data_IF_159201402739
#
_entry.id   IF_159201402739
#
_cell.length_a   1.000
_cell.length_b   1.000
_cell.length_c   1.000
_cell.angle_alpha   90.00
_cell.angle_beta   90.00
_cell.angle_gamma   90.00
#
_symmetry.space_group_name_H-M   'P 1'
#
loop_
_entity.id
_entity.type
_entity.pdbx_description
1 polymer ?
#
# COMPACT_ATOMS: atom_id res chain seq x y z
N UNK A 1 17.15 -16.21 3.29
CA UNK A 1 16.73 -15.70 2.16
C UNK A 1 15.28 -16.21 1.66
N UNK A 2 15.18 -17.67 1.38
CA UNK A 2 13.59 -18.14 1.24
C UNK A 2 12.55 -16.99 2.04
N UNK A 3 12.34 -17.16 2.90
CA UNK A 3 11.65 -16.38 4.05
C UNK A 3 11.63 -14.93 3.61
N UNK A 4 12.69 -14.13 2.93
CA UNK A 4 12.52 -12.94 2.40
C UNK A 4 11.33 -13.13 1.42
N UNK A 5 11.96 -13.70 0.30
CA UNK A 5 11.48 -13.79 -0.95
C UNK A 5 9.39 -14.28 -0.50
N UNK A 6 9.46 -15.23 0.36
CA UNK A 6 8.03 -15.05 0.28
C UNK A 6 7.42 -14.45 0.89
N UNK A 7 7.91 -13.25 1.20
CA UNK A 7 7.32 -12.30 2.26
C UNK A 7 7.44 -11.03 0.92
N UNK A 8 8.06 -10.91 -0.17
CA UNK A 8 8.25 -10.10 -0.74
C UNK A 8 6.73 -10.44 -1.69
N UNK A 9 6.62 -11.89 -2.12
CA UNK A 9 5.39 -12.32 -2.87
C UNK A 9 4.04 -11.90 -2.26
N UNK A 10 4.25 -12.12 -0.93
CA UNK A 10 2.57 -11.42 -0.18
C UNK A 10 2.42 -10.04 -0.08
N UNK A 11 3.66 -9.45 -0.28
CA UNK A 11 3.88 -7.72 -0.03
C UNK A 11 3.81 -7.39 -1.76
N UNK A 12 3.67 -8.21 -2.52
CA UNK A 12 3.15 -7.68 -4.10
C UNK A 12 1.94 -7.99 -4.25
N UNK A 13 1.18 -9.26 -3.84
CA UNK A 13 -0.41 -9.96 -3.63
C UNK A 13 -1.29 -8.77 -2.76
N UNK A 14 -0.39 -8.00 -1.56
CA UNK A 14 -1.07 -7.49 -0.73
C UNK A 14 -1.44 -6.16 -1.65
N UNK A 15 -0.41 -5.24 -1.93
CA UNK A 15 -0.20 -3.92 -2.98
C UNK A 15 -1.39 -4.35 -4.20
N UNK A 16 -1.36 -5.40 -4.71
CA UNK A 16 -2.11 -5.81 -6.30
C UNK A 16 -4.20 -5.80 -5.14
N UNK A 17 -4.19 -6.24 -4.01
CA UNK A 17 -5.43 -6.57 -3.53
C UNK A 17 -5.76 -4.74 -3.24
N UNK A 18 -4.67 -4.49 -2.76
CA UNK A 18 -5.20 -3.01 -2.87
C UNK A 18 -5.51 -1.65 -3.59
N UNK A 19 -4.51 -2.09 -4.75
CA UNK A 19 -4.95 -1.28 -6.29
C UNK A 19 -6.52 -1.96 -7.05
N UNK A 20 -7.17 -2.83 -6.28
CA UNK A 20 -8.18 -3.82 -6.94
C UNK A 20 -9.59 -3.17 -5.95
N UNK A 21 -9.05 -2.39 -4.93
CA UNK A 21 -10.57 -2.08 -3.96
C UNK A 21 -11.20 -0.93 -3.90
N UNK A 22 -11.99 -0.98 -3.65
CA UNK A 22 -13.56 0.02 -4.20
C UNK A 22 -13.07 1.39 -3.10
N UNK A 23 -13.21 2.67 -3.04
CA UNK A 23 -12.83 3.20 -2.05
C UNK A 23 -13.93 3.31 -0.67
N UNK A 24 -14.96 2.47 -0.82
CA UNK A 24 -15.80 1.94 -0.18
C UNK A 24 -15.79 0.49 0.67
N UNK A 25 -14.64 -0.13 0.26
CA UNK A 25 -14.20 -1.06 1.16
C UNK A 25 -13.47 -0.98 2.64
N UNK A 26 -14.22 -1.68 4.04
CA UNK A 26 -13.80 -1.54 5.08
C UNK A 26 -12.65 -2.62 5.04
N UNK A 27 -12.86 -3.21 4.43
CA UNK A 27 -11.70 -4.24 4.59
C UNK A 27 -10.35 -3.54 4.02
N UNK A 28 -10.20 -2.33 3.31
CA UNK A 28 -8.78 -1.76 2.67
C UNK A 28 -8.08 -1.43 4.43
N UNK A 29 -8.50 -0.90 5.30
CA UNK A 29 -8.02 -0.77 6.42
C UNK A 29 -7.34 -1.88 7.12
N UNK A 30 -7.93 -2.97 6.90
CA UNK A 30 -7.29 -3.95 7.29
C UNK A 30 -6.12 -4.79 6.56
N UNK A 31 -6.63 -4.99 5.30
CA UNK A 31 -5.07 -5.08 4.18
C UNK A 31 -4.03 -3.84 4.52
N UNK A 32 -3.77 -2.41 4.31
CA UNK A 32 -2.92 -1.46 4.57
C UNK A 32 -2.05 -1.64 6.10
N UNK A 33 -3.33 -2.73 7.15
CA UNK A 33 -2.69 -2.95 8.31
C UNK A 33 -1.62 -4.20 8.19
N UNK A 34 -1.98 -4.80 7.30
CA UNK A 34 -1.51 -6.08 7.10
C UNK A 34 -0.22 -5.83 6.38
N UNK A 35 -0.24 -4.74 5.35
CA UNK A 35 1.01 -4.66 4.25
C UNK A 35 2.00 -4.13 5.56
N UNK A 36 1.62 -2.82 6.41
CA UNK A 36 2.73 -2.43 6.92
C UNK A 36 3.13 -3.90 7.96
N UNK A 37 2.63 -4.10 8.77
CA UNK A 37 3.18 -5.41 9.51
C UNK A 37 4.10 -5.94 8.22
N UNK A 38 3.78 -6.77 7.11
CA UNK A 38 4.66 -7.46 6.51
C UNK A 38 5.85 -6.42 6.04
N UNK A 39 5.96 -4.97 5.89
CA UNK A 39 6.95 -4.37 5.50
C UNK A 39 7.73 -4.42 6.69
N UNK A 40 7.61 -4.15 8.06
CA UNK A 40 8.01 -4.17 8.77
C UNK A 40 8.79 -5.63 9.42
N UNK A 41 8.60 -6.65 9.28
CA UNK A 41 9.06 -8.04 9.06
C UNK A 41 10.57 -8.24 7.85
N UNK A 42 9.78 -7.89 6.72
CA UNK A 42 10.58 -7.28 5.82
C UNK A 42 12.25 -6.46 6.41
N UNK A 43 12.04 -5.30 6.71
CA UNK A 43 12.57 -4.83 7.19
C UNK A 43 13.71 -5.56 8.38
N UNK A 44 13.04 -6.29 9.26
CA UNK A 44 13.66 -7.06 10.32
C UNK A 44 15.08 -8.40 9.35
N UNK A 45 14.17 -8.90 8.40
CA UNK A 45 15.27 -9.98 7.56
C UNK A 45 16.26 -9.26 6.76
N UNK A 46 15.52 -8.02 5.94
CA UNK A 46 16.83 -7.28 5.49
C UNK A 46 18.18 -6.66 6.35
N UNK A 47 17.74 -6.27 7.73
CA UNK A 47 18.64 -5.93 8.51
C UNK A 47 19.48 -7.36 8.93
N UNK A 48 18.94 -8.31 9.10
CA UNK A 48 19.81 -9.55 9.51
C UNK A 48 20.83 -9.87 8.43
N UNK A 49 20.86 -9.57 7.41
CA UNK A 49 21.51 -9.71 6.52
C UNK A 49 22.63 -8.60 5.89
N UNK A 50 22.30 -7.50 6.22
CA UNK A 50 23.30 -6.15 6.44
C UNK A 50 23.66 -6.31 7.60
N UNK A 51 23.68 -6.85 8.81
CA UNK A 51 24.50 -6.84 10.06
C UNK A 51 25.78 -8.12 9.86
N UNK A 52 25.31 -9.38 9.03
CA UNK A 52 26.16 -10.68 9.16
C UNK A 52 26.36 -10.84 7.04
N UNK A 53 27.08 -9.86 6.47
CA UNK A 53 27.64 -10.39 5.25
C UNK A 53 27.79 -11.32 4.84
N UNK A 54 27.05 -11.98 3.77
CA UNK A 54 28.20 -13.49 3.34
C UNK A 54 28.52 -12.84 1.94
N UNK A 55 29.49 -13.93 1.54
CA UNK A 55 30.18 -13.34 0.31
C UNK A 55 29.47 -13.00 -1.40
N UNK A 56 28.09 -13.61 -1.21
CA UNK A 56 26.86 -13.49 -1.81
C UNK A 56 26.10 -13.10 -1.59
N UNK A 57 25.73 -11.72 -1.05
CA UNK A 57 25.07 -10.51 -0.62
C UNK A 57 24.41 -9.36 -0.91
N UNK A 58 25.60 -9.22 -2.00
CA UNK A 58 25.78 -7.97 -2.59
C UNK A 58 24.79 -7.71 -3.82
N UNK A 59 24.80 -9.04 -4.49
CA UNK A 59 23.69 -9.66 -5.41
C UNK A 59 22.46 -9.46 -5.12
N UNK A 60 22.25 -9.83 -4.38
CA UNK A 60 21.21 -10.33 -3.26
C UNK A 60 20.27 -8.76 -2.85
N UNK A 61 21.15 -8.25 -2.00
CA UNK A 61 20.47 -7.15 -1.40
C UNK A 61 20.38 -5.74 -2.65
N UNK A 62 21.28 -5.60 -3.29
CA UNK A 62 20.77 -4.96 -4.82
C UNK A 62 19.36 -5.82 -5.39
N UNK A 63 19.21 -6.72 -5.52
CA UNK A 63 17.19 -7.26 -6.35
C UNK A 63 16.78 -6.91 -5.31
N UNK A 64 16.94 -6.90 -3.84
CA UNK A 64 16.36 -6.63 -2.67
C UNK A 64 15.85 -4.79 -2.87
N UNK A 65 16.59 -4.43 -3.23
CA UNK A 65 16.73 -2.65 -3.04
C UNK A 65 15.94 -2.50 -4.42
N UNK A 66 15.94 -3.20 -5.94
CA UNK A 66 15.45 -2.71 -6.87
C UNK A 66 13.55 -3.10 -6.06
N UNK A 67 13.47 -4.35 -5.52
CA UNK A 67 11.86 -4.77 -5.35
C UNK A 67 11.66 -3.56 -4.14
N UNK A 68 12.46 -2.96 -3.50
CA UNK A 68 11.83 -2.01 -2.75
C UNK A 68 11.23 -0.62 -3.29
N UNK A 69 11.99 -0.63 -4.42
CA UNK A 69 11.42 0.95 -5.45
C UNK A 69 10.05 0.83 -6.23
N UNK A 70 9.62 -1.34 -6.67
CA UNK A 70 8.40 -1.23 -7.11
C UNK A 70 7.59 -1.00 -6.12
N UNK A 71 7.89 -1.30 -4.79
CA UNK A 71 6.88 -1.70 -3.51
C UNK A 71 6.69 -0.23 -3.63
N UNK A 72 7.91 1.02 -3.44
CA UNK A 72 7.16 2.20 -2.55
C UNK A 72 6.37 2.84 -4.35
N UNK A 73 6.87 2.36 -5.45
CA UNK A 73 6.37 2.93 -6.81
C UNK A 73 4.85 2.82 -6.77
N UNK A 74 4.26 1.68 -5.98
CA UNK A 74 3.02 0.76 -6.30
C UNK A 74 1.74 1.30 -5.53
N UNK A 75 2.99 1.68 -3.82
CA UNK A 75 1.91 2.63 -2.74
C UNK A 75 2.07 3.41 -3.04
N UNK A 76 2.82 4.56 -3.72
CA UNK A 76 2.30 6.06 -3.74
C UNK A 76 1.11 6.18 -4.99
N UNK A 77 1.39 5.21 -6.05
CA UNK A 77 0.05 4.87 -6.87
C UNK A 77 -0.99 5.24 -6.63
N UNK A 78 -1.28 3.83 -5.23
CA UNK A 78 -2.38 3.34 -4.54
C UNK A 78 -2.98 4.51 -3.72
N UNK A 79 -1.89 5.28 -2.73
CA UNK A 79 -2.73 6.44 -2.15
C UNK A 79 -3.02 7.53 -2.95
N UNK A 80 -1.84 7.68 -3.58
CA UNK A 80 -2.52 9.02 -4.70
C UNK A 80 -4.11 8.68 -5.34
N UNK A 81 -4.36 7.42 -5.85
CA UNK A 81 -5.88 6.78 -6.13
C UNK A 81 -6.94 7.28 -5.17
N UNK A 82 -6.76 6.50 -3.64
CA UNK A 82 -7.89 6.48 -2.61
C UNK A 82 -7.68 8.28 -2.18
N UNK A 83 -6.33 8.95 -1.99
CA UNK A 83 -7.06 10.42 -2.29
C UNK A 83 -7.44 11.04 -3.44
N UNK A 84 -7.76 10.61 -4.41
CA UNK A 84 -8.37 11.23 -5.77
C UNK A 84 -9.88 11.00 -5.62
N UNK A 85 -10.43 9.85 -5.17
CA UNK A 85 -11.39 8.73 -4.60
C UNK A 85 -12.02 10.07 -3.23
N UNK A 86 -11.37 10.06 -2.26
CA UNK A 86 -12.04 10.74 -1.16
C UNK A 86 -12.34 12.22 -1.87
N UNK A 87 -11.61 12.83 -2.42
CA UNK A 87 -11.96 14.13 -3.06
C UNK A 87 -12.56 14.46 -3.58
N UNK A 88 -13.32 13.15 -4.67
CA UNK A 88 -14.66 13.16 -5.35
C UNK A 88 -15.73 12.69 -4.56
N UNK A 89 -15.62 11.82 -3.58
CA UNK A 89 -16.43 11.61 -2.82
C UNK A 89 -17.11 13.02 -1.97
N UNK A 90 -16.46 13.49 -1.63
CA UNK A 90 -16.19 15.01 -0.60
C UNK A 90 -17.32 15.91 -1.46
N UNK A 91 -16.44 16.12 -2.60
CA UNK A 91 -17.32 17.11 -4.08
C UNK A 91 -18.96 16.33 -4.01
N UNK A 92 -19.31 15.69 -4.42
CA UNK A 92 -20.28 15.21 -4.32
C UNK A 92 -21.21 15.01 -3.15
N UNK A 93 -20.92 14.93 -1.77
CA UNK A 93 -21.29 14.93 -0.92
C UNK A 93 -22.01 16.64 -1.12
N UNK A 94 -21.08 17.69 -0.81
CA UNK A 94 -21.50 18.90 -0.94
C UNK A 94 -22.42 19.27 -1.79
N UNK A 95 -22.63 18.56 -2.86
CA UNK A 95 -23.25 19.21 -3.66
C UNK A 95 -24.60 18.70 -3.74
N UNK A 96 -25.02 17.18 -3.17
CA UNK A 96 -25.87 16.30 -2.57
C UNK A 96 -26.65 17.28 -1.85
N UNK A 97 -25.52 17.79 -0.01
CA UNK A 97 -26.64 18.64 0.42
C UNK A 97 -26.82 20.04 0.16
N UNK A 98 -26.48 20.31 -1.12
CA UNK A 98 -26.64 21.72 -1.38
C UNK A 98 -28.06 21.91 -2.01
N UNK A 99 -28.57 20.72 -2.70
CA UNK A 99 -29.76 19.91 -3.78
C UNK A 99 -30.72 19.94 -2.76
N UNK A 100 -30.66 19.33 -1.34
CA UNK A 100 -31.43 18.66 -0.26
C UNK A 100 -31.69 20.09 0.78
N UNK A 101 -30.75 21.33 0.28
CA UNK A 101 -31.20 21.94 1.31
C UNK A 101 -32.32 22.78 0.53
N UNK A 102 -32.09 23.29 -0.58
CA UNK A 102 -33.22 23.67 -1.63
C UNK A 102 -34.28 23.57 -1.69
N UNK A 103 -34.21 21.91 -1.53
CA UNK A 103 -35.68 21.51 -1.56
C UNK A 103 -36.39 21.43 -0.06
N UNK A 104 -35.59 21.65 0.74
CA UNK A 104 -36.42 22.17 2.00
C UNK A 104 -36.69 23.31 2.36
N UNK A 105 -36.25 24.44 1.90
CA UNK A 105 -36.50 25.87 1.74
C UNK A 105 -37.47 26.01 0.66
N UNK A 106 -38.64 25.11 0.67
CA UNK A 106 -39.79 25.13 -0.73
C UNK A 106 -41.33 24.78 0.29
#
# INVERSE_FOLDING_TARGET
MKQLEALNEQLLETLHQLEKMSAEDESADKLVSKLLEKVRQRQVLLNALVVEPTEDCRAYLEKQFDLTKVFVEKSNIIQSEIQALLHAANKNKRQINVYKAIDLDR
#
